data_IF_360381898674
#
_entry.id   IF_360381898674
#
_cell.length_a   1.000
_cell.length_b   1.000
_cell.length_c   1.000
_cell.angle_alpha   90.00
_cell.angle_beta   90.00
_cell.angle_gamma   90.00
#
_symmetry.space_group_name_H-M   'P 1'
#
loop_
_entity.id
_entity.type
_entity.pdbx_description
1 polymer ?
#
# COMPACT_ATOMS: atom_id res chain seq x y z
N UNK A 1 10.50 48.55 -32.24
CA UNK A 1 9.14 48.23 -31.29
C UNK A 1 9.47 46.94 -30.58
N UNK A 2 10.18 47.09 -29.48
CA UNK A 2 9.50 47.64 -27.99
C UNK A 2 7.88 47.18 -27.90
N UNK A 3 7.97 46.32 -27.27
CA UNK A 3 7.63 45.91 -25.27
C UNK A 3 8.10 45.17 -24.83
N UNK A 4 8.85 44.81 -24.38
CA UNK A 4 8.56 44.62 -22.23
C UNK A 4 7.92 43.30 -21.74
N UNK A 5 8.08 42.95 -20.98
CA UNK A 5 9.11 43.35 -19.57
C UNK A 5 8.85 42.17 -18.23
N UNK A 6 9.18 41.67 -17.61
CA UNK A 6 9.36 41.35 -16.45
C UNK A 6 8.05 40.01 -16.00
N UNK A 7 8.63 39.08 -15.00
CA UNK A 7 9.07 39.38 -14.14
C UNK A 7 9.54 37.72 -12.93
N UNK A 8 10.81 37.99 -12.45
CA UNK A 8 11.21 37.27 -10.78
C UNK A 8 10.06 37.82 -10.15
N UNK A 9 9.61 36.84 -9.09
CA UNK A 9 9.67 35.95 -7.57
C UNK A 9 9.27 34.87 -7.72
N UNK A 10 9.58 34.07 -6.45
CA UNK A 10 10.44 34.35 -5.61
C UNK A 10 9.36 34.35 -3.96
N UNK A 11 8.82 32.98 -4.06
CA UNK A 11 8.91 32.87 -2.35
C UNK A 11 7.47 33.44 -1.95
N UNK A 12 6.37 32.82 -2.21
CA UNK A 12 5.44 32.84 -0.78
C UNK A 12 5.16 31.52 -0.25
N UNK A 13 5.68 31.39 1.12
CA UNK A 13 5.30 30.52 2.51
C UNK A 13 3.98 31.52 2.88
N UNK A 14 3.15 31.76 2.97
CA UNK A 14 2.03 31.93 4.21
C UNK A 14 1.45 30.89 4.70
N UNK A 15 1.95 30.84 6.14
CA UNK A 15 1.08 30.16 7.01
C UNK A 15 0.54 28.81 7.12
N UNK A 16 1.31 28.18 8.40
CA UNK A 16 0.98 28.09 9.49
C UNK A 16 -0.55 28.42 9.81
N UNK A 17 -1.60 27.43 9.27
CA UNK A 17 -2.76 27.16 10.35
C UNK A 17 -2.70 26.23 10.45
N UNK A 18 -2.04 25.68 11.52
CA UNK A 18 -2.62 24.14 12.66
C UNK A 18 -4.11 24.85 12.82
N UNK A 19 -4.89 24.26 12.37
CA UNK A 19 -6.15 24.17 12.94
C UNK A 19 -6.18 22.90 14.08
N UNK A 20 -5.30 23.56 15.07
CA UNK A 20 -5.67 23.13 16.47
C UNK A 20 -7.15 22.45 16.74
N UNK A 21 -7.00 20.85 16.95
CA UNK A 21 -8.04 20.22 17.00
C UNK A 21 -7.92 20.79 18.90
N UNK A 22 -8.91 21.92 18.93
CA UNK A 22 -8.81 22.04 20.50
C UNK A 22 -10.27 21.21 21.03
N UNK A 23 -10.04 20.03 21.34
CA UNK A 23 -10.46 18.88 22.30
C UNK A 23 -10.89 20.02 23.73
N UNK A 24 -12.46 20.08 23.84
CA UNK A 24 -12.47 20.05 25.17
C UNK A 24 -11.78 19.81 26.33
N UNK A 25 -11.32 20.26 27.14
CA UNK A 25 -10.72 19.26 28.22
C UNK A 25 -11.70 19.34 29.33
N UNK A 26 -11.43 17.93 29.79
CA UNK A 26 -12.78 17.12 30.15
C UNK A 26 -12.47 17.40 31.33
N UNK A 27 -13.44 18.20 32.55
CA UNK A 27 -13.43 18.70 33.84
C UNK A 27 -12.51 18.00 34.99
N UNK A 28 -11.54 19.03 35.70
CA UNK A 28 -10.36 18.54 36.42
C UNK A 28 -11.54 17.83 37.56
N UNK A 29 -12.06 16.31 37.46
CA UNK A 29 -12.81 16.38 38.99
C UNK A 29 -12.08 16.32 40.23
N UNK A 30 -12.45 16.81 40.86
CA UNK A 30 -11.81 17.04 42.34
C UNK A 30 -12.63 16.50 43.36
N UNK A 31 -11.54 14.74 43.41
CA UNK A 31 -11.51 14.10 45.10
C UNK A 31 -12.72 13.04 44.51
N UNK A 32 -12.20 12.19 45.09
CA UNK A 32 -12.71 10.46 45.33
C UNK A 32 -13.23 9.92 44.78
N UNK A 33 -12.95 9.66 43.28
CA UNK A 33 -13.86 8.70 42.30
C UNK A 33 -13.10 6.99 42.93
N UNK A 34 -13.20 6.72 44.22
CA UNK A 34 -13.39 5.52 44.82
C UNK A 34 -14.65 4.59 44.54
N UNK A 35 -14.89 4.23 43.43
CA UNK A 35 -16.00 3.34 42.92
C UNK A 35 -16.11 2.86 41.55
N UNK A 36 -15.36 1.34 41.83
CA UNK A 36 -15.62 0.58 40.49
C UNK A 36 -15.00 1.29 39.27
N UNK A 37 -13.67 0.98 38.90
CA UNK A 37 -13.40 0.44 37.67
C UNK A 37 -14.37 -0.71 37.03
N UNK A 38 -15.15 -0.21 35.87
CA UNK A 38 -15.26 -1.22 35.22
C UNK A 38 -14.27 -2.18 34.94
N UNK A 39 -14.40 -3.56 35.14
CA UNK A 39 -13.26 -4.35 35.28
C UNK A 39 -12.76 -4.39 33.44
N UNK A 40 -11.80 -4.04 32.73
CA UNK A 40 -11.80 -3.72 31.60
C UNK A 40 -11.64 -4.98 31.23
N UNK A 41 -12.81 -5.37 30.23
CA UNK A 41 -13.37 -7.00 29.89
C UNK A 41 -11.85 -7.54 29.01
N UNK A 42 -12.00 -8.82 30.16
CA UNK A 42 -10.35 -9.14 29.84
C UNK A 42 -9.21 -9.15 28.41
N UNK A 43 -8.11 -8.70 28.76
CA UNK A 43 -7.37 -9.49 26.97
C UNK A 43 -7.65 -10.99 26.99
N UNK A 44 -8.29 -11.31 25.54
CA UNK A 44 -8.06 -12.39 25.40
C UNK A 44 -7.20 -11.96 24.32
N UNK A 45 -5.95 -12.98 24.39
CA UNK A 45 -4.95 -12.77 23.33
C UNK A 45 -5.34 -12.54 22.07
N UNK A 46 -4.74 -12.02 20.99
CA UNK A 46 -4.43 -11.59 19.75
C UNK A 46 -4.49 -13.09 18.73
N UNK A 47 -5.52 -13.53 18.07
CA UNK A 47 -5.31 -14.69 17.50
C UNK A 47 -6.55 -14.36 15.87
N UNK A 48 -7.50 -13.35 15.81
CA UNK A 48 -8.24 -12.98 14.83
C UNK A 48 -7.64 -12.65 13.77
N UNK A 49 -6.80 -12.71 12.55
CA UNK A 49 -6.17 -12.06 11.30
C UNK A 49 -7.76 -11.32 10.88
N UNK A 50 -8.57 -10.75 10.32
CA UNK A 50 -9.74 -10.34 9.61
C UNK A 50 -9.51 -10.57 8.40
N UNK A 51 -10.51 -11.07 7.11
CA UNK A 51 -10.25 -11.98 6.00
C UNK A 51 -9.34 -10.43 5.10
N UNK A 52 -10.04 -9.28 5.51
CA UNK A 52 -8.75 -8.18 4.91
C UNK A 52 -7.35 -8.38 4.82
N UNK A 53 -7.38 -8.53 6.76
CA UNK A 53 -5.63 -8.01 7.10
C UNK A 53 -5.07 -9.57 5.80
N UNK A 54 -5.61 -10.88 6.27
CA UNK A 54 -4.97 -11.87 5.89
C UNK A 54 -5.15 -11.56 3.96
N UNK A 55 -5.59 -11.17 3.42
CA UNK A 55 -5.57 -10.78 2.22
C UNK A 55 -4.60 -9.30 1.47
N UNK A 56 -4.58 -8.76 2.22
CA UNK A 56 -3.66 -7.85 2.17
C UNK A 56 -2.14 -8.16 1.90
N UNK A 57 -1.78 -9.16 3.46
CA UNK A 57 -0.70 -10.44 3.26
C UNK A 57 -0.34 -10.80 2.64
N UNK A 58 -1.45 -11.69 2.11
CA UNK A 58 -1.09 -12.63 0.69
C UNK A 58 -1.09 -11.78 -0.64
N UNK A 59 -1.31 -10.64 -0.69
CA UNK A 59 -1.14 -9.66 -1.67
C UNK A 59 0.71 -9.51 -1.86
N UNK A 60 1.11 -9.19 -0.64
CA UNK A 60 2.29 -8.15 -0.35
C UNK A 60 3.35 -9.74 -0.53
N UNK A 61 2.82 -10.86 -0.48
CA UNK A 61 3.57 -11.84 -1.10
C UNK A 61 3.94 -12.12 -2.79
N UNK A 62 3.02 -11.63 -3.53
CA UNK A 62 3.28 -11.71 -4.63
C UNK A 62 4.32 -11.36 -4.85
N UNK A 63 5.05 -12.34 -6.61
CA UNK A 63 6.17 -11.80 -6.88
C UNK A 63 6.39 -10.61 -7.41
N UNK A 64 5.62 -10.08 -8.14
CA UNK A 64 5.51 -8.57 -9.02
C UNK A 64 5.78 -7.63 -7.71
N UNK A 65 4.56 -7.52 -7.05
CA UNK A 65 4.30 -6.93 -5.76
C UNK A 65 5.57 -6.62 -4.90
N UNK A 66 6.72 -7.74 -4.60
CA UNK A 66 7.69 -7.63 -3.81
C UNK A 66 9.38 -7.53 -4.55
N UNK A 67 9.09 -7.87 -6.34
CA UNK A 67 10.13 -6.81 -7.30
C UNK A 67 9.77 -5.64 -6.73
N UNK A 68 8.41 -4.76 -7.13
CA UNK A 68 8.06 -3.66 -7.32
C UNK A 68 8.53 -2.51 -6.07
N UNK A 69 8.44 -3.20 -5.26
CA UNK A 69 8.80 -2.22 -3.90
C UNK A 69 10.42 -2.36 -3.46
N UNK A 70 10.87 -3.70 -3.88
CA UNK A 70 12.30 -3.94 -4.15
C UNK A 70 13.07 -2.93 -4.42
N UNK A 71 12.48 -2.32 -5.76
CA UNK A 71 13.04 -1.44 -6.73
C UNK A 71 11.98 -0.34 -6.03
N UNK A 72 11.94 -0.09 -5.46
CA UNK A 72 10.81 1.42 -5.46
C UNK A 72 10.25 1.94 -6.09
N UNK A 73 9.26 0.77 -7.21
CA UNK A 73 8.62 1.41 -8.25
C UNK A 73 7.37 1.76 -7.69
N UNK A 74 6.46 2.77 -8.54
CA UNK A 74 4.98 2.73 -8.61
C UNK A 74 4.59 2.17 -9.45
N UNK A 75 3.48 1.63 -9.40
CA UNK A 75 2.94 0.55 -10.96
C UNK A 75 2.61 1.32 -11.80
N UNK A 76 2.71 2.29 -11.81
CA UNK A 76 2.93 3.27 -13.49
C UNK A 76 4.56 3.22 -13.81
N UNK A 77 5.52 3.23 -12.95
CA UNK A 77 7.05 3.04 -13.40
C UNK A 77 7.07 1.39 -13.39
N UNK A 78 6.47 0.63 -12.83
CA UNK A 78 6.73 -0.60 -13.30
C UNK A 78 6.10 -1.46 -14.74
N UNK A 79 4.86 -0.58 -14.99
CA UNK A 79 4.22 -1.03 -15.78
C UNK A 79 5.03 -0.14 -17.54
N UNK A 80 5.53 0.98 -17.35
CA UNK A 80 6.62 1.51 -18.20
C UNK A 80 7.70 0.85 -18.61
N UNK A 81 8.47 0.22 -17.76
CA UNK A 81 9.57 -1.08 -17.96
C UNK A 81 8.94 -2.34 -18.04
N UNK A 82 7.85 -2.84 -18.15
CA UNK A 82 7.63 -4.37 -18.10
C UNK A 82 6.62 -4.20 -19.53
N UNK A 83 6.36 -2.95 -20.49
CA UNK A 83 5.84 -2.80 -20.93
C UNK A 83 4.36 -3.50 -21.16
N UNK A 84 3.59 -2.94 -20.09
CA UNK A 84 2.24 -3.61 -19.66
C UNK A 84 1.36 -2.57 -19.35
N UNK A 85 0.22 -2.66 -18.95
CA UNK A 85 -0.85 -1.53 -19.31
C UNK A 85 -0.63 -1.56 -16.97
N UNK A 86 -0.78 -0.29 -16.60
CA UNK A 86 -0.52 -0.20 -15.22
C UNK A 86 -2.00 -0.80 -14.16
N UNK A 87 -2.92 -1.22 -15.15
CA UNK A 87 -4.27 -1.53 -14.53
C UNK A 87 -4.06 -3.20 -14.34
N UNK A 88 -3.63 -3.79 -15.91
CA UNK A 88 -2.76 -5.29 -15.90
C UNK A 88 -2.10 -5.75 -14.46
N UNK A 89 -1.13 -4.70 -14.39
CA UNK A 89 0.06 -5.24 -12.88
C UNK A 89 -0.97 -5.10 -11.62
N UNK A 90 -2.01 -4.12 -11.58
CA UNK A 90 -3.08 -3.97 -10.45
C UNK A 90 -3.84 -5.65 -10.05
N UNK A 91 -4.51 -6.07 -11.70
CA UNK A 91 -4.98 -7.14 -11.73
C UNK A 91 -4.24 -8.33 -11.07
N UNK A 92 -3.12 -7.99 -11.68
CA UNK A 92 -2.24 -9.39 -11.41
C UNK A 92 -1.86 -9.15 -9.60
N UNK A 93 -1.59 -8.50 -9.16
CA UNK A 93 -1.02 -8.46 -7.80
C UNK A 93 -2.20 -8.72 -6.98
N UNK A 94 -3.12 -8.38 -7.11
CA UNK A 94 -4.43 -8.85 -6.81
C UNK A 94 -5.23 -10.44 -7.18
N UNK A 95 -3.95 -10.97 -8.24
CA UNK A 95 -5.18 -12.27 -8.00
C UNK A 95 -6.29 -12.52 -9.16
N UNK A 96 -6.69 -11.21 -9.07
CA UNK A 96 -8.07 -11.27 -9.79
C UNK A 96 -8.29 -11.86 -11.57
N UNK A 97 -6.80 -11.42 -12.21
CA UNK A 97 -6.44 -12.26 -13.45
C UNK A 97 -4.97 -12.50 -13.36
N UNK A 98 -4.73 -13.69 -13.85
CA UNK A 98 -3.50 -14.68 -14.77
C UNK A 98 -2.63 -13.92 -15.30
N UNK A 99 -1.86 -13.46 -15.47
CA UNK A 99 -0.97 -12.98 -16.93
C UNK A 99 -0.80 -14.09 -18.00
N UNK A 100 -0.99 -13.38 -19.11
CA UNK A 100 -1.06 -14.02 -20.41
C UNK A 100 0.63 -14.95 -20.41
N UNK A 101 1.06 -15.75 -21.48
CA UNK A 101 2.06 -16.32 -21.63
C UNK A 101 2.88 -15.12 -22.54
N UNK A 102 2.81 -14.36 -23.16
CA UNK A 102 3.09 -13.07 -23.66
C UNK A 102 3.74 -12.13 -22.30
N UNK A 103 3.01 -12.19 -21.53
CA UNK A 103 2.71 -11.14 -20.47
C UNK A 103 4.14 -11.75 -19.53
N UNK A 104 3.99 -12.89 -19.05
CA UNK A 104 4.61 -14.15 -18.32
C UNK A 104 6.53 -13.68 -18.65
N UNK A 105 6.52 -13.65 -20.24
CA UNK A 105 7.72 -13.25 -20.61
C UNK A 105 8.41 -12.10 -20.54
N UNK A 106 7.42 -10.89 -20.57
CA UNK A 106 7.47 -9.49 -20.45
C UNK A 106 8.06 -9.32 -19.27
N UNK A 107 7.71 -10.20 -18.07
CA UNK A 107 7.53 -9.87 -16.78
C UNK A 107 8.88 -10.69 -16.07
N UNK A 108 9.93 -12.12 -16.87
CA UNK A 108 10.91 -12.75 -16.80
C UNK A 108 11.84 -11.97 -16.95
N UNK A 109 11.48 -11.61 -17.95
CA UNK A 109 12.90 -10.31 -19.00
C UNK A 109 13.05 -9.10 -17.88
N UNK A 110 11.66 -8.45 -17.57
CA UNK A 110 12.18 -6.84 -16.65
C UNK A 110 12.18 -7.37 -15.29
N UNK A 111 11.76 -8.60 -14.69
CA UNK A 111 12.14 -9.05 -13.42
C UNK A 111 14.16 -9.59 -13.50
N UNK A 112 14.38 -10.03 -14.17
CA UNK A 112 16.08 -10.65 -15.19
C UNK A 112 15.40 -11.85 -13.73
N UNK A 113 14.73 -12.79 -14.46
CA UNK A 113 14.43 -14.06 -13.75
C UNK A 113 14.09 -15.13 -14.99
N UNK A 114 14.32 -16.37 -14.75
CA UNK A 114 13.87 -17.27 -15.54
C UNK A 114 12.15 -17.30 -15.75
N UNK A 115 11.49 -17.77 -17.18
CA UNK A 115 10.26 -18.15 -16.74
C UNK A 115 9.45 -19.16 -16.03
N UNK A 116 10.42 -20.36 -16.01
CA UNK A 116 9.73 -21.22 -15.10
C UNK A 116 9.89 -21.34 -13.52
N UNK A 117 11.03 -19.92 -13.27
CA UNK A 117 10.90 -19.82 -11.81
C UNK A 117 10.00 -18.44 -11.58
N UNK A 118 9.57 -18.07 -12.48
CA UNK A 118 8.35 -17.05 -12.26
C UNK A 118 7.12 -17.57 -12.03
N UNK A 119 6.59 -18.30 -13.10
CA UNK A 119 5.85 -19.64 -12.99
C UNK A 119 5.71 -20.49 -11.94
N UNK A 120 6.88 -21.19 -11.12
CA UNK A 120 6.49 -21.56 -10.06
C UNK A 120 6.28 -20.71 -8.63
N UNK A 121 6.84 -19.81 -8.43
CA UNK A 121 6.47 -18.96 -7.37
C UNK A 121 5.35 -18.20 -7.71
N UNK A 122 4.36 -17.49 -8.62
CA UNK A 122 3.52 -17.65 -9.23
C UNK A 122 2.60 -18.89 -8.78
N UNK A 123 2.58 -19.82 -9.07
CA UNK A 123 1.53 -20.85 -8.90
C UNK A 123 1.71 -21.36 -7.05
N UNK A 124 2.73 -21.38 -6.64
CA UNK A 124 2.80 -21.28 -4.92
C UNK A 124 2.21 -20.43 -4.42
N UNK A 125 2.00 -18.40 -5.14
CA UNK A 125 1.50 -17.57 -4.64
C UNK A 125 0.07 -18.16 -4.59
N UNK A 126 -0.68 -18.59 -5.43
CA UNK A 126 -1.78 -18.58 -5.69
C UNK A 126 -3.04 -19.35 -5.25
N UNK A 127 -1.62 -20.83 -4.35
CA UNK A 127 -2.30 -21.59 -4.00
C UNK A 127 -2.98 -21.19 -2.75
N UNK A 128 -1.99 -20.60 -1.81
CA UNK A 128 -2.02 -19.55 -0.47
C UNK A 128 -3.00 -18.71 -0.53
N UNK A 129 -3.87 -18.71 -1.29
CA UNK A 129 -5.13 -17.90 -1.16
C UNK A 129 -5.82 -17.69 -0.55
N UNK A 130 -6.18 -17.01 0.54
CA UNK A 130 -7.15 -16.77 1.59
C UNK A 130 -8.59 -16.75 1.16
N UNK A 131 -9.35 -17.72 1.46
CA UNK A 131 -10.75 -17.62 1.74
C UNK A 131 -11.70 -17.03 2.41
N UNK A 132 -12.39 -16.19 1.85
CA UNK A 132 -13.60 -15.22 2.90
C UNK A 132 -14.21 -15.79 3.52
#
# INVERSE_FOLDING_TARGET
MITDKKGKNRNGDPGDTERGVHWPQPPLCPGSCQDRAPQGKGGYMTGRRSYGEQLAQWQAQNPLYMWRKRHGLSRYKASSILGVSASAIAQWESGSTQPTLESQIKLAEGMHTSLSQLQRQWQSWLQDRPRP
#
